data_IF_975604382367
#
_entry.id   IF_975604382367
#
_cell.length_a   1.000
_cell.length_b   1.000
_cell.length_c   1.000
_cell.angle_alpha   90.00
_cell.angle_beta   90.00
_cell.angle_gamma   90.00
#
_symmetry.space_group_name_H-M   'P 1'
#
loop_
_entity.id
_entity.type
_entity.pdbx_description
1 polymer ?
#
# COMPACT_ATOMS: atom_id res chain seq x y z
N UNK A 1 -29.55 21.39 -5.52
CA UNK A 1 -28.72 20.77 -4.53
C UNK A 1 -26.71 20.97 -5.28
N UNK A 2 -26.37 21.45 -4.57
CA UNK A 2 -25.55 22.08 -4.76
C UNK A 2 -24.38 20.82 -5.14
N UNK A 3 -23.75 20.38 -6.25
CA UNK A 3 -22.40 19.47 -6.58
C UNK A 3 -21.61 19.15 -4.89
N UNK A 4 -21.57 18.20 -4.56
CA UNK A 4 -20.21 18.29 -3.40
C UNK A 4 -18.96 18.02 -4.33
N UNK A 5 -19.01 19.33 -3.80
CA UNK A 5 -17.08 19.67 -4.69
C UNK A 5 -16.01 19.42 -3.65
N UNK A 6 -16.41 18.30 -2.51
CA UNK A 6 -15.68 17.92 -1.79
C UNK A 6 -16.04 16.83 -1.47
N UNK A 7 -14.77 15.82 -0.72
CA UNK A 7 -15.11 14.19 -0.60
C UNK A 7 -14.77 14.76 0.77
N UNK A 8 -15.50 14.14 1.71
CA UNK A 8 -15.06 13.31 3.15
C UNK A 8 -14.90 12.04 3.63
N UNK A 9 -13.99 12.03 4.34
CA UNK A 9 -14.01 10.15 5.18
C UNK A 9 -13.37 10.24 6.12
N UNK A 10 -13.53 9.30 7.16
CA UNK A 10 -12.51 8.91 8.40
C UNK A 10 -12.29 7.73 8.17
N UNK A 11 -10.79 7.61 9.10
CA UNK A 11 -10.52 5.99 9.52
C UNK A 11 -10.04 6.62 11.21
N UNK A 12 -10.93 5.24 11.72
CA UNK A 12 -10.61 5.08 13.37
C UNK A 12 -9.81 4.27 13.54
N UNK A 13 -8.47 4.52 14.56
CA UNK A 13 -7.66 3.55 15.15
C UNK A 13 -7.39 3.13 16.51
N UNK A 14 -7.79 2.06 16.95
CA UNK A 14 -7.71 1.87 18.39
C UNK A 14 -6.70 2.24 19.01
N UNK A 15 -6.66 2.64 20.03
CA UNK A 15 -5.01 2.76 20.74
C UNK A 15 -5.60 2.88 22.07
N UNK A 16 -4.37 2.07 23.03
CA UNK A 16 -4.85 1.85 24.38
C UNK A 16 -4.01 2.81 25.37
N UNK A 17 -3.10 4.13 24.73
CA UNK A 17 -2.81 5.10 25.58
C UNK A 17 -2.53 6.38 25.28
N UNK A 18 -2.43 7.76 25.94
CA UNK A 18 -2.94 8.80 25.70
C UNK A 18 -1.84 9.10 24.83
N UNK A 19 -1.75 9.47 23.00
CA UNK A 19 -0.98 10.26 22.28
C UNK A 19 -0.65 10.89 22.40
N UNK A 20 0.35 11.57 22.32
CA UNK A 20 0.79 13.38 21.11
C UNK A 20 0.18 12.91 20.11
N UNK A 21 -1.00 14.23 19.68
CA UNK A 21 -1.51 14.11 18.67
C UNK A 21 -0.21 15.39 17.42
N UNK A 22 1.03 15.75 18.12
CA UNK A 22 2.55 15.88 17.57
C UNK A 22 3.26 14.55 16.42
N UNK A 23 3.01 14.11 17.44
CA UNK A 23 3.63 13.05 16.97
C UNK A 23 3.38 12.03 15.54
N UNK A 24 1.84 12.20 15.93
CA UNK A 24 0.82 11.66 14.61
C UNK A 24 1.05 12.57 13.44
N UNK A 25 0.97 14.06 13.78
CA UNK A 25 1.02 14.86 12.33
C UNK A 25 2.51 14.82 12.11
N UNK A 26 3.49 14.64 12.61
CA UNK A 26 4.92 14.40 12.11
C UNK A 26 5.03 13.11 11.45
N UNK A 27 4.75 12.33 11.43
CA UNK A 27 4.66 11.20 10.93
C UNK A 27 3.97 10.97 9.71
N UNK A 28 2.62 11.83 9.58
CA UNK A 28 1.67 12.07 8.74
C UNK A 28 3.15 12.76 7.16
N UNK A 29 3.45 14.10 8.04
CA UNK A 29 3.89 15.15 7.46
C UNK A 29 4.88 14.01 6.54
N UNK A 30 5.92 13.41 7.46
CA UNK A 30 7.18 12.56 6.42
C UNK A 30 6.62 11.11 5.44
N UNK A 31 5.68 10.59 5.79
CA UNK A 31 4.84 10.17 4.32
C UNK A 31 4.21 10.65 3.32
N UNK A 32 3.33 11.73 3.66
CA UNK A 32 3.26 12.90 2.85
C UNK A 32 4.49 13.18 2.00
N UNK A 33 5.37 14.08 2.16
CA UNK A 33 6.74 14.43 1.30
C UNK A 33 7.42 12.99 0.72
N UNK A 34 7.40 11.74 1.05
CA UNK A 34 7.76 10.65 0.57
C UNK A 34 7.13 10.46 -0.42
N UNK A 35 5.40 10.36 -0.29
CA UNK A 35 4.39 10.39 -1.49
C UNK A 35 4.25 11.90 -2.21
N UNK A 36 5.20 12.73 -2.10
CA UNK A 36 5.23 13.40 -3.46
C UNK A 36 4.22 14.75 -2.56
N UNK A 37 3.89 14.81 -2.25
CA UNK A 37 2.68 16.24 -1.36
C UNK A 37 3.65 17.22 -1.60
N UNK A 38 3.11 18.51 -1.71
CA UNK A 38 3.50 19.93 -1.35
C UNK A 38 2.88 20.71 -1.02
N UNK A 39 3.40 22.20 -0.68
CA UNK A 39 2.46 23.43 -0.03
C UNK A 39 1.66 22.43 0.77
N UNK A 40 2.49 22.53 2.44
CA UNK A 40 1.84 22.05 3.77
C UNK A 40 1.39 23.38 4.15
N UNK A 41 0.28 23.55 4.99
CA UNK A 41 -0.27 24.60 5.51
C UNK A 41 -0.75 24.25 6.96
N UNK A 42 -0.76 24.83 8.31
CA UNK A 42 -0.97 23.70 9.20
C UNK A 42 -1.89 24.83 10.03
N UNK A 43 -3.01 24.59 10.31
CA UNK A 43 -4.53 25.15 10.93
C UNK A 43 -4.91 24.55 11.58
N UNK A 44 -4.83 24.77 13.12
CA UNK A 44 -5.81 24.13 14.27
C UNK A 44 -6.11 23.06 14.03
N UNK A 45 -5.25 21.70 13.96
CA UNK A 45 -5.13 20.46 13.94
C UNK A 45 -5.27 20.14 12.84
N UNK A 46 -5.45 21.17 11.81
CA UNK A 46 -5.67 19.97 10.03
C UNK A 46 -4.21 20.70 9.11
N UNK A 47 -3.42 19.92 8.53
CA UNK A 47 -3.06 20.16 7.66
C UNK A 47 -3.23 19.97 6.39
N UNK A 48 -3.57 21.08 5.49
CA UNK A 48 -3.56 21.06 4.43
C UNK A 48 -2.16 20.91 3.27
N UNK A 49 -2.46 20.45 2.25
CA UNK A 49 -1.32 20.11 1.39
C UNK A 49 -2.01 19.32 -0.15
N UNK A 50 -1.29 19.86 -0.94
CA UNK A 50 -1.21 19.39 -2.41
C UNK A 50 -0.69 18.06 -2.81
N UNK A 51 -1.25 16.97 -3.31
CA UNK A 51 -1.07 15.68 -3.75
C UNK A 51 -1.10 15.92 -5.37
N UNK A 52 0.33 15.25 -5.70
CA UNK A 52 0.48 15.18 -7.45
C UNK A 52 0.29 13.55 -7.34
N UNK A 53 -0.74 12.71 -7.14
CA UNK A 53 -0.76 11.02 -7.43
C UNK A 53 -2.62 11.28 -7.28
N UNK A 54 -2.89 11.36 -8.96
CA UNK A 54 -4.17 10.43 -9.52
C UNK A 54 -3.81 9.93 -10.72
N UNK A 55 -4.73 9.25 -10.94
CA UNK A 55 -4.96 8.83 -12.90
C UNK A 55 -4.24 9.49 -13.50
N UNK A 56 -4.56 10.68 -13.67
CA UNK A 56 -3.82 12.39 -14.68
C UNK A 56 -3.19 13.02 -14.12
N UNK A 57 -2.33 12.79 -12.74
CA UNK A 57 -1.54 13.57 -12.08
C UNK A 57 -1.77 14.59 -11.71
N UNK A 58 -3.06 15.05 -11.62
CA UNK A 58 -3.57 15.99 -11.17
C UNK A 58 -3.26 16.85 -9.61
N UNK A 59 -2.90 18.12 -9.48
CA UNK A 59 -2.95 18.47 -8.06
C UNK A 59 -4.36 18.44 -7.08
N UNK A 60 -4.54 18.24 -6.26
CA UNK A 60 -5.68 17.74 -5.11
C UNK A 60 -4.90 18.43 -3.92
N UNK A 61 -5.77 19.53 -3.40
CA UNK A 61 -6.09 20.07 -2.41
C UNK A 61 -6.62 19.24 -1.45
N UNK A 62 -5.61 18.74 -0.36
CA UNK A 62 -6.14 17.81 0.52
C UNK A 62 -6.04 18.32 2.03
N UNK A 63 -6.72 17.95 3.19
CA UNK A 63 -6.42 18.08 4.70
C UNK A 63 -7.06 16.60 4.97
N UNK A 64 -6.10 17.06 6.15
CA UNK A 64 -5.95 15.85 7.07
C UNK A 64 -6.34 16.52 8.31
N UNK A 65 -7.37 15.87 9.18
CA UNK A 65 -7.93 16.29 10.82
C UNK A 65 -7.62 15.31 11.41
N UNK A 66 -6.89 14.95 12.28
CA UNK A 66 -6.59 14.13 13.96
C UNK A 66 -7.58 14.59 14.94
N UNK A 67 -8.01 13.92 15.50
CA UNK A 67 -9.29 14.00 16.27
C UNK A 67 -8.79 13.14 17.43
N UNK A 68 -8.39 13.31 18.59
CA UNK A 68 -8.35 12.49 19.80
C UNK A 68 -9.57 11.84 20.39
N UNK A 69 -10.14 10.93 20.34
CA UNK A 69 -11.23 10.40 21.23
C UNK A 69 -10.62 9.15 22.18
N UNK A 70 -11.50 9.27 23.53
CA UNK A 70 -10.47 8.74 24.97
C UNK A 70 -10.24 7.37 24.04
N UNK A 71 -10.70 6.03 23.89
CA UNK A 71 -9.42 5.13 23.42
C UNK A 71 -9.91 5.07 21.60
N UNK A 72 -9.95 5.95 21.02
CA UNK A 72 -9.57 6.04 19.31
C UNK A 72 -8.79 7.06 18.80
N UNK A 73 -7.90 7.15 17.74
CA UNK A 73 -7.78 8.14 17.29
C UNK A 73 -8.45 8.17 15.71
N UNK A 74 -9.55 9.53 15.63
CA UNK A 74 -9.88 9.39 14.29
C UNK A 74 -8.88 10.38 13.11
N UNK A 75 -8.55 9.92 12.58
CA UNK A 75 -8.26 10.75 11.04
C UNK A 75 -8.85 10.61 10.54
N UNK A 76 -9.40 11.83 10.17
CA UNK A 76 -10.74 12.22 9.47
C UNK A 76 -9.60 13.37 7.93
N UNK A 77 -10.08 12.97 6.80
CA UNK A 77 -9.46 13.92 5.65
C UNK A 77 -10.54 14.13 5.17
N UNK A 78 -10.00 14.77 3.91
CA UNK A 78 -11.05 15.52 2.99
C UNK A 78 -10.08 16.30 1.79
N UNK A 79 -10.58 16.16 0.84
CA UNK A 79 -9.59 16.35 -0.66
C UNK A 79 -11.38 17.40 -1.62
N UNK A 80 -10.65 18.64 -2.68
CA UNK A 80 -11.54 18.88 -3.37
C UNK A 80 -11.18 18.29 -4.95
N UNK A 81 -12.69 18.09 -4.99
CA UNK A 81 -12.84 17.59 -6.96
C UNK A 81 -13.05 18.61 -7.65
N UNK A 82 -12.93 19.79 -7.59
CA UNK A 82 -12.49 20.52 -8.29
C UNK A 82 -11.94 20.23 -9.62
N UNK A 83 -10.81 19.45 -9.77
CA UNK A 83 -9.67 19.15 -10.92
C UNK A 83 -10.54 18.03 -11.33
N UNK A 84 -11.59 17.44 -11.01
CA UNK A 84 -12.21 16.41 -11.35
C UNK A 84 -13.51 17.03 -12.46
N UNK A 85 -13.99 17.71 -11.41
CA UNK A 85 -15.28 18.98 -11.96
C UNK A 85 -14.72 19.44 -13.59
N UNK A 86 -13.73 19.92 -13.30
CA UNK A 86 -13.32 20.76 -14.41
C UNK A 86 -12.95 20.19 -15.76
N UNK A 87 -12.32 18.86 -15.68
CA UNK A 87 -12.10 18.01 -16.78
C UNK A 87 -13.47 17.79 -17.51
N UNK A 88 -14.41 16.92 -16.38
CA UNK A 88 -15.86 16.77 -16.95
C UNK A 88 -16.41 17.91 -17.43
N UNK A 89 -16.02 18.99 -17.03
CA UNK A 89 -17.13 20.27 -17.48
C UNK A 89 -16.02 20.27 -19.25
N UNK A 90 -14.82 20.47 -19.33
CA UNK A 90 -13.91 20.28 -20.75
C UNK A 90 -14.45 19.18 -21.34
N UNK A 91 -14.66 17.61 -21.13
CA UNK A 91 -15.62 16.73 -21.85
C UNK A 91 -16.55 16.85 -22.36
N UNK A 92 -17.43 17.44 -21.78
CA UNK A 92 -18.86 17.83 -21.79
C UNK A 92 -18.70 18.93 -23.16
N UNK A 93 -18.26 19.91 -23.00
CA UNK A 93 -17.87 20.96 -24.01
C UNK A 93 -17.28 20.48 -25.10
N UNK A 94 -16.14 20.09 -25.06
CA UNK A 94 -15.73 19.13 -26.33
C UNK A 94 -16.42 17.64 -26.85
N UNK A 95 -17.39 17.54 -26.44
CA UNK A 95 -18.54 16.41 -26.83
C UNK A 95 -19.42 17.47 -27.75
N UNK A 96 -19.87 18.28 -27.27
CA UNK A 96 -21.20 19.10 -27.57
C UNK A 96 -20.20 19.93 -29.10
N UNK A 97 -19.50 20.26 -28.76
CA UNK A 97 -19.02 20.69 -30.06
C UNK A 97 -18.61 20.20 -31.33
N UNK A 98 -17.91 18.90 -30.52
CA UNK A 98 -17.86 17.64 -31.60
C UNK A 98 -18.91 17.19 -32.28
N UNK A 99 -20.18 17.03 -31.15
CA UNK A 99 -21.89 16.43 -31.86
C UNK A 99 -21.79 17.03 -32.89
N UNK A 100 -21.37 18.69 -33.16
CA UNK A 100 -21.82 19.09 -34.80
C UNK A 100 -21.25 18.36 -35.83
N UNK A 101 -20.26 17.65 -35.77
CA UNK A 101 -19.02 17.25 -36.50
C UNK A 101 -19.51 15.65 -36.80
N UNK A 102 -19.90 14.87 -35.89
CA UNK A 102 -20.07 13.98 -35.59
C UNK A 102 -21.55 13.34 -34.99
N UNK A 103 -22.20 12.16 -35.17
CA UNK A 103 -23.36 11.60 -34.54
C UNK A 103 -23.38 11.50 -33.28
N UNK A 104 -24.64 11.66 -32.75
CA UNK A 104 -24.97 11.43 -31.35
C UNK A 104 -24.59 10.38 -30.26
N UNK A 105 -23.40 9.51 -31.17
CA UNK A 105 -22.52 8.77 -30.70
C UNK A 105 -21.94 9.31 -29.98
N UNK A 106 -21.20 10.41 -29.58
CA UNK A 106 -20.18 11.14 -29.32
C UNK A 106 -20.61 11.43 -27.75
N UNK A 107 -22.03 11.99 -28.15
CA UNK A 107 -22.87 12.57 -26.37
C UNK A 107 -22.86 11.17 -25.39
N UNK A 108 -23.40 10.55 -26.29
CA UNK A 108 -23.68 8.95 -25.23
C UNK A 108 -22.58 8.40 -24.57
N UNK A 109 -21.38 8.77 -25.42
CA UNK A 109 -19.71 8.88 -24.86
C UNK A 109 -19.84 9.03 -23.66
N UNK A 110 -19.72 10.64 -23.79
CA UNK A 110 -19.17 11.54 -22.94
C UNK A 110 -20.50 11.48 -21.66
N UNK A 111 -21.77 10.83 -21.43
CA UNK A 111 -22.28 10.29 -20.51
C UNK A 111 -21.50 9.69 -19.45
N UNK A 112 -21.56 8.43 -20.43
CA UNK A 112 -21.20 7.26 -19.93
C UNK A 112 -19.48 7.31 -19.09
N UNK A 113 -18.73 8.11 -20.01
CA UNK A 113 -17.50 8.69 -19.41
C UNK A 113 -17.32 9.20 -18.14
N UNK A 114 -18.64 10.25 -17.97
CA UNK A 114 -18.29 10.94 -16.81
C UNK A 114 -19.11 10.16 -15.58
N UNK A 115 -20.22 8.94 -15.51
CA UNK A 115 -20.57 8.08 -14.90
C UNK A 115 -19.48 7.09 -14.26
N UNK A 116 -18.86 7.02 -15.28
CA UNK A 116 -17.40 5.82 -14.37
C UNK A 116 -16.29 6.80 -14.20
N UNK A 117 -15.77 8.02 -15.01
CA UNK A 117 -14.98 8.38 -15.11
C UNK A 117 -14.45 9.33 -13.17
N UNK A 118 -15.58 9.71 -12.92
CA UNK A 118 -16.03 10.52 -11.09
C UNK A 118 -15.71 9.55 -10.13
N UNK A 119 -16.84 8.03 -9.97
CA UNK A 119 -16.63 7.50 -9.09
C UNK A 119 -14.81 6.80 -9.45
N UNK A 120 -14.19 6.93 -10.46
CA UNK A 120 -13.26 5.78 -10.43
C UNK A 120 -12.06 7.16 -9.64
N UNK A 121 -12.07 7.81 -9.91
CA UNK A 121 -11.27 9.37 -9.64
C UNK A 121 -10.91 9.25 -8.02
N UNK A 122 -12.69 9.07 -7.60
CA UNK A 122 -12.67 8.83 -5.98
C UNK A 122 -11.96 7.84 -5.23
N UNK A 123 -12.46 6.86 -6.12
CA UNK A 123 -11.59 5.80 -5.18
C UNK A 123 -10.04 5.87 -5.50
N UNK A 124 -9.81 6.12 -6.65
CA UNK A 124 -8.18 5.98 -6.34
C UNK A 124 -7.37 7.34 -5.52
N UNK A 125 -8.20 8.70 -5.31
CA UNK A 125 -7.61 9.52 -4.41
C UNK A 125 -7.57 8.88 -3.02
N UNK A 126 -9.08 8.31 -2.76
CA UNK A 126 -9.47 8.05 -1.66
C UNK A 126 -8.31 6.50 -1.08
N UNK A 127 -8.28 6.11 -1.91
CA UNK A 127 -6.87 4.57 -1.99
C UNK A 127 -5.54 5.10 -1.42
N UNK A 128 -5.41 6.02 -2.27
CA UNK A 128 -4.04 6.27 -2.05
C UNK A 128 -3.66 7.59 -0.46
N UNK A 129 -4.88 8.42 -0.43
CA UNK A 129 -4.59 8.81 0.93
C UNK A 129 -4.77 7.66 2.66
N UNK A 130 -5.89 6.82 2.15
CA UNK A 130 -5.66 5.98 3.19
C UNK A 130 -4.75 4.87 3.31
N UNK A 131 -3.87 4.57 1.94
CA UNK A 131 -2.53 4.19 2.21
C UNK A 131 -1.61 4.86 2.78
N UNK A 132 -1.20 6.12 2.69
CA UNK A 132 -0.56 7.21 3.64
C UNK A 132 -1.22 7.22 4.96
N UNK A 133 -2.54 7.56 5.52
CA UNK A 133 -2.57 7.46 6.78
C UNK A 133 -1.86 6.05 7.41
N UNK A 134 -2.55 5.23 6.74
CA UNK A 134 -2.05 3.45 7.24
C UNK A 134 -0.39 3.78 7.46
N UNK A 135 0.23 3.73 6.44
CA UNK A 135 1.67 3.50 6.52
C UNK A 135 1.93 5.02 7.37
N UNK A 136 1.28 5.92 7.91
CA UNK A 136 1.92 6.86 8.64
C UNK A 136 1.86 6.40 10.06
N UNK A 137 0.28 6.19 10.24
CA UNK A 137 -0.17 5.22 11.47
C UNK A 137 0.50 3.85 12.10
N UNK A 138 1.33 3.29 11.25
CA UNK A 138 2.32 1.71 11.41
C UNK A 138 3.69 2.53 11.43
N UNK A 139 3.91 3.50 10.94
CA UNK A 139 5.36 4.20 11.51
C UNK A 139 5.88 4.77 13.03
N UNK A 140 4.65 5.10 13.78
CA UNK A 140 4.31 5.55 15.04
C UNK A 140 3.81 4.76 15.90
N UNK A 141 3.22 3.65 15.77
CA UNK A 141 2.84 2.78 16.10
C UNK A 141 3.04 1.25 15.06
N UNK A 142 4.10 0.93 15.20
CA UNK A 142 4.83 -0.63 14.41
C UNK A 142 3.60 -1.15 15.12
N UNK A 143 2.61 -1.97 14.33
CA UNK A 143 2.06 -3.33 14.34
C UNK A 143 3.01 -4.11 15.57
N UNK A 144 3.28 -3.66 17.24
CA UNK A 144 3.34 -4.57 17.52
C UNK A 144 3.31 -6.16 17.18
N UNK A 145 3.64 -7.04 17.00
CA UNK A 145 3.51 -8.34 16.61
C UNK A 145 2.98 -8.69 18.16
N UNK A 146 2.58 -8.27 18.85
CA UNK A 146 2.11 -8.36 20.15
C UNK A 146 1.81 -9.42 21.04
N UNK A 147 1.39 -10.11 20.52
CA UNK A 147 1.02 -11.60 20.78
C UNK A 147 1.98 -12.65 20.79
N UNK A 148 3.63 -12.08 20.13
CA UNK A 148 4.30 -13.13 20.12
C UNK A 148 4.68 -13.22 21.83
N UNK A 149 4.66 -14.55 22.09
CA UNK A 149 5.20 -14.88 23.51
C UNK A 149 6.57 -14.84 24.21
N UNK A 150 6.65 -14.13 25.07
CA UNK A 150 8.50 -14.36 25.71
C UNK A 150 9.13 -14.76 24.91
N UNK A 151 9.30 -16.58 24.53
CA UNK A 151 9.58 -17.35 24.42
C UNK A 151 10.17 -17.22 22.64
N UNK A 152 8.93 -16.84 22.53
CA UNK A 152 9.01 -16.38 20.97
C UNK A 152 9.88 -15.25 20.00
N UNK A 153 10.19 -14.37 21.19
CA UNK A 153 10.91 -13.35 20.89
C UNK A 153 12.78 -13.93 21.37
N UNK A 154 12.58 -14.78 22.31
CA UNK A 154 13.71 -15.56 22.45
C UNK A 154 14.17 -15.96 21.39
N UNK A 155 13.14 -16.74 20.46
CA UNK A 155 13.44 -17.59 19.35
C UNK A 155 13.86 -16.81 17.62
N UNK A 156 13.72 -15.49 18.05
CA UNK A 156 13.74 -14.54 16.90
C UNK A 156 15.17 -14.34 16.85
N UNK A 157 15.92 -13.81 18.24
CA UNK A 157 16.97 -13.49 18.66
C UNK A 157 17.86 -14.46 18.78
N UNK A 158 17.53 -15.87 18.28
CA UNK A 158 18.52 -16.63 18.00
C UNK A 158 18.97 -17.40 16.82
N UNK A 159 19.85 -17.13 15.66
CA UNK A 159 19.76 -17.46 14.83
C UNK A 159 19.54 -19.28 14.45
N UNK A 160 19.57 -20.10 15.55
CA UNK A 160 19.72 -21.29 15.72
C UNK A 160 18.43 -22.03 15.73
N UNK A 161 17.05 -20.88 16.08
CA UNK A 161 15.81 -21.44 16.41
C UNK A 161 14.71 -20.63 15.19
N UNK A 162 13.70 -21.93 15.04
CA UNK A 162 13.14 -21.24 14.38
C UNK A 162 11.86 -20.32 14.86
N UNK A 163 11.64 -18.82 13.86
CA UNK A 163 10.94 -17.94 14.52
C UNK A 163 9.23 -18.04 14.74
N UNK A 164 8.82 -19.24 14.22
CA UNK A 164 7.24 -19.92 14.28
C UNK A 164 7.13 -21.10 14.84
N UNK A 165 8.37 -21.84 15.52
CA UNK A 165 7.92 -23.02 16.41
C UNK A 165 9.09 -23.27 17.83
N UNK A 166 10.21 -22.24 17.44
CA UNK A 166 11.20 -22.70 18.49
C UNK A 166 12.11 -23.60 18.38
N UNK A 167 11.78 -24.63 17.27
CA UNK A 167 12.64 -25.80 17.18
C UNK A 167 14.34 -25.10 16.67
N UNK A 168 15.04 -26.20 16.83
CA UNK A 168 16.46 -25.90 16.16
C UNK A 168 16.90 -25.86 14.81
N UNK A 169 17.13 -25.31 13.94
CA UNK A 169 16.92 -25.13 12.68
C UNK A 169 18.76 -25.67 12.72
N UNK A 170 18.48 -26.18 11.28
CA UNK A 170 19.56 -27.49 10.89
C UNK A 170 20.38 -26.30 9.63
N UNK A 171 21.62 -25.93 9.94
CA UNK A 171 22.23 -25.22 9.19
C UNK A 171 22.34 -25.39 7.61
N UNK A 172 21.46 -26.71 7.45
CA UNK A 172 21.78 -27.69 5.77
C UNK A 172 20.46 -27.31 5.63
N UNK A 173 19.47 -26.89 6.35
CA UNK A 173 18.08 -27.08 5.90
C UNK A 173 17.20 -25.29 5.68
N UNK A 174 17.00 -25.49 4.32
CA UNK A 174 16.16 -24.20 3.99
C UNK A 174 14.91 -24.12 4.25
N UNK A 175 14.52 -25.13 4.98
CA UNK A 175 13.04 -25.27 5.94
C UNK A 175 12.99 -25.78 6.91
N UNK A 176 12.25 -25.24 7.76
CA UNK A 176 12.07 -25.92 9.35
C UNK A 176 11.74 -27.33 9.14
N UNK A 177 12.14 -28.32 9.90
CA UNK A 177 11.35 -29.95 10.48
C UNK A 177 10.05 -29.66 10.48
N UNK A 178 9.76 -28.87 11.90
CA UNK A 178 8.73 -29.27 12.56
C UNK A 178 7.39 -28.40 12.11
N UNK A 179 7.62 -27.36 11.56
CA UNK A 179 6.63 -26.41 10.86
C UNK A 179 6.77 -26.28 9.31
N UNK A 180 7.45 -26.43 8.80
CA UNK A 180 7.80 -25.80 7.40
C UNK A 180 7.97 -24.98 6.80
N UNK A 181 8.21 -23.54 7.96
CA UNK A 181 8.34 -22.69 7.20
C UNK A 181 9.49 -22.51 6.88
N UNK A 182 9.77 -21.46 5.53
CA UNK A 182 11.01 -21.39 4.45
C UNK A 182 12.29 -20.04 5.52
N UNK A 183 13.30 -20.75 5.88
CA UNK A 183 13.93 -19.81 6.32
C UNK A 183 14.85 -19.00 5.32
N UNK A 184 15.01 -17.85 5.49
CA UNK A 184 15.87 -17.11 4.59
C UNK A 184 17.13 -17.43 4.76
N UNK A 185 17.91 -17.82 6.40
CA UNK A 185 19.16 -17.87 6.69
C UNK A 185 20.01 -19.11 6.14
N UNK A 186 19.47 -19.89 5.34
CA UNK A 186 20.45 -20.98 5.33
C UNK A 186 21.62 -20.34 4.06
N UNK A 187 22.65 -20.27 4.79
CA UNK A 187 23.91 -20.04 3.47
C UNK A 187 23.90 -21.26 2.93
N UNK A 188 23.75 -21.30 1.21
CA UNK A 188 23.71 -21.73 0.10
C UNK A 188 25.44 -22.11 0.12
N UNK A 189 25.55 -23.52 0.62
CA UNK A 189 27.33 -23.54 0.12
C UNK A 189 27.06 -23.78 -1.01
N UNK A 190 27.83 -22.83 -1.60
CA UNK A 190 28.18 -22.49 -2.95
C UNK A 190 29.04 -23.92 -3.06
N UNK A 191 28.63 -24.76 -3.71
CA UNK A 191 28.83 -26.33 -3.69
C UNK A 191 29.80 -25.79 -4.79
N UNK A 192 31.25 -25.38 -4.75
CA UNK A 192 32.42 -25.50 -5.47
C UNK A 192 32.55 -26.46 -6.80
N UNK A 193 31.83 -27.55 -6.45
CA UNK A 193 31.47 -28.44 -7.55
C UNK A 193 31.44 -28.30 -9.13
N UNK A 194 32.50 -27.05 -9.71
CA UNK A 194 32.48 -26.82 -11.30
C UNK A 194 31.82 -28.14 -11.82
N UNK A 195 30.45 -28.73 -12.33
CA UNK A 195 29.84 -29.24 -12.81
C UNK A 195 30.06 -29.23 -14.37
N UNK A 196 30.81 -28.36 -14.51
CA UNK A 196 31.82 -27.96 -16.18
C UNK A 196 32.47 -28.68 -16.42
N UNK A 197 32.75 -29.99 -15.78
CA UNK A 197 34.16 -30.76 -16.32
C UNK A 197 33.85 -32.41 -15.98
N UNK A 198 32.50 -32.62 -15.84
CA UNK A 198 32.31 -33.81 -15.65
C UNK A 198 32.37 -34.36 -17.15
N UNK A 199 33.31 -35.28 -17.93
CA UNK A 199 32.95 -35.95 -18.42
C UNK A 199 32.14 -36.92 -18.78
N UNK A 200 30.77 -36.76 -20.10
CA UNK A 200 29.45 -37.55 -20.05
C UNK A 200 29.82 -38.65 -20.50
N UNK A 201 30.03 -39.48 -18.98
CA UNK A 201 29.97 -41.00 -19.28
C UNK A 201 28.54 -41.37 -19.58
N UNK A 202 28.35 -41.68 -20.94
CA UNK A 202 27.16 -42.28 -22.02
C UNK A 202 27.22 -43.86 -20.78
N UNK A 203 25.92 -43.86 -20.00
CA UNK A 203 25.75 -44.95 -19.51
C UNK A 203 24.97 -45.77 -20.68
N UNK A 204 25.26 -46.88 -20.88
CA UNK A 204 24.43 -47.50 -22.15
C UNK A 204 23.50 -48.83 -21.55
N UNK A 205 21.99 -49.05 -21.23
CA UNK A 205 21.62 -50.01 -20.62
C UNK A 205 21.32 -50.75 -21.92
N UNK A 206 21.75 -52.41 -21.31
CA UNK A 206 21.21 -53.47 -22.02
C UNK A 206 20.29 -54.24 -20.98
N UNK A 207 19.22 -54.36 -21.94
CA UNK A 207 18.32 -55.17 -21.20
C UNK A 207 18.66 -56.65 -21.78
N UNK A 208 19.02 -57.71 -20.81
CA UNK A 208 18.86 -58.71 -20.88
C UNK A 208 17.44 -59.91 -20.54
N UNK A 209 16.33 -59.92 -21.64
CA UNK A 209 15.36 -60.72 -21.08
C UNK A 209 15.58 -61.91 -21.12
N UNK A 210 15.17 -61.82 -19.81
CA UNK A 210 14.54 -63.77 -19.70
C UNK A 210 13.45 -64.40 -20.16
N UNK A 211 13.66 -65.69 -20.82
CA UNK A 211 12.81 -66.75 -21.17
C UNK A 211 12.21 -66.84 -20.34
#
# INVERSE_FOLDING_TARGET
MSFPLTYKNNMCFDYSSSINIDVINSALIKTLKSAGASDFKFKENTIYFNLKKSILQFKYSANFKVINEKDQIKIGYSFSLIPVFEISLFVIIFAAFASNFSTYSLLKFSIIFLLIFYPVNIFFISNELRKIIKNSYLSVFPENNSDYSKEQQEWMDNPNKCPACGAYINEYSSKCVNCGLTLKYGKKIKSNINQTSAKKRKITYHYKKTK
#
